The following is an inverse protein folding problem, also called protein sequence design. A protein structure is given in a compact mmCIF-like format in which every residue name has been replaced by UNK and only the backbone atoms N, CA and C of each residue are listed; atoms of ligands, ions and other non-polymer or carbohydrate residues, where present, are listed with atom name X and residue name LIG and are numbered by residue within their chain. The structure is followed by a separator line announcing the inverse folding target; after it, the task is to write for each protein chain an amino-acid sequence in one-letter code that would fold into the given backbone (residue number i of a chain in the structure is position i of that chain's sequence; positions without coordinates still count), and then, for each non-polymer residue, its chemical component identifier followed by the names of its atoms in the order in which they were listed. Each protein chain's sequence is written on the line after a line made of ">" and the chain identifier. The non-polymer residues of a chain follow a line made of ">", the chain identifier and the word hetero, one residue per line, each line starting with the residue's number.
data_IF_872414593270
#
_entry.id   IF_872414593270
#
_cell.length_a   1.000
_cell.length_b   1.000
_cell.length_c   1.000
_cell.angle_alpha   90.00
_cell.angle_beta   90.00
_cell.angle_gamma   90.00
#
_symmetry.space_group_name_H-M   'P 1'
#
loop_
_entity.id
_entity.type
_entity.pdbx_description
1 polymer ?
#
# COMPACT_ATOMS: atom_id res chain seq x y z
N UNK A 1 -3.45 -1.24 -4.77
CA UNK A 1 -2.91 -1.19 -3.58
C UNK A 1 -2.66 -0.68 -2.74
N UNK A 2 -2.12 1.03 -3.42
CA UNK A 2 -2.01 2.00 -2.64
C UNK A 2 -3.01 2.01 -1.35
N UNK A 3 -4.79 2.22 -2.02
CA UNK A 3 -5.25 2.82 -1.09
C UNK A 3 -5.27 2.11 0.57
N UNK A 4 -5.56 0.22 -0.33
CA UNK A 4 -5.77 -0.37 0.60
C UNK A 4 -4.50 -0.62 2.00
N UNK A 5 -3.43 -0.20 1.12
CA UNK A 5 -1.95 -0.21 1.93
C UNK A 5 -2.64 1.31 3.24
N UNK A 6 -2.85 2.37 2.52
CA UNK A 6 -3.81 3.54 2.95
C UNK A 6 -4.38 3.66 4.36
N UNK A 7 -5.36 2.60 3.62
CA UNK A 7 -6.56 1.82 4.98
C UNK A 7 -5.90 1.10 5.82
N UNK A 8 -5.13 0.51 5.26
CA UNK A 8 -4.34 -0.31 6.79
C UNK A 8 -3.68 0.39 7.58
N UNK A 9 -2.56 1.58 7.43
CA UNK A 9 -2.22 2.22 7.84
C UNK A 9 -2.67 3.05 8.94
N UNK A 10 -4.17 3.58 8.28
CA UNK A 10 -5.08 4.21 9.33
C UNK A 10 -5.57 3.79 10.40
N UNK A 11 -5.95 2.31 10.00
CA UNK A 11 -6.67 1.23 10.88
C UNK A 11 -5.38 1.23 12.16
N UNK A 12 -4.34 0.95 11.49
CA UNK A 12 -3.28 0.34 12.61
C UNK A 12 -2.68 1.58 13.66
N UNK A 13 -2.85 2.19 13.35
CA UNK A 13 -2.53 4.34 13.57
C UNK A 13 -3.68 3.61 14.95
N UNK A 14 -5.07 3.94 14.87
CA UNK A 14 -5.48 3.31 16.06
C UNK A 14 -5.63 2.67 16.99
N UNK A 15 -4.83 1.57 16.88
CA UNK A 15 -4.20 0.99 18.16
C UNK A 15 -3.22 1.87 19.61
N UNK A 16 -2.89 2.34 18.65
CA UNK A 16 -1.36 3.43 19.53
C UNK A 16 -2.15 4.72 19.88
N UNK A 17 -3.18 5.48 19.08
CA UNK A 17 -3.69 6.64 19.09
C UNK A 17 -4.92 6.44 19.94
N UNK A 18 -5.53 5.70 20.49
CA UNK A 18 -7.32 6.14 20.87
C UNK A 18 -6.52 5.34 22.37
N UNK A 19 -5.92 5.66 23.19
CA UNK A 19 -5.75 4.50 24.72
C UNK A 19 -6.85 4.14 25.14
N UNK A 20 -8.19 5.25 25.50
CA UNK A 20 -9.14 4.98 26.19
C UNK A 20 -10.30 3.37 25.68
N UNK A 21 -9.85 3.12 24.29
CA UNK A 21 -10.66 2.14 24.14
C UNK A 21 -10.05 0.96 24.00
N UNK A 22 -11.09 -0.05 24.47
CA UNK A 22 -10.29 -1.57 24.95
C UNK A 22 -10.82 -2.25 23.56
N UNK A 23 -9.92 -2.66 23.07
CA UNK A 23 -9.96 -3.26 21.26
C UNK A 23 -10.36 -4.47 21.74
N UNK A 24 -10.97 -5.38 21.20
CA UNK A 24 -11.11 -6.94 20.98
C UNK A 24 -9.92 -7.64 20.41
N UNK A 25 -10.00 -8.77 21.47
CA UNK A 25 -8.60 -9.74 21.68
C UNK A 25 -8.46 -10.13 19.84
N UNK A 26 -9.92 -10.71 19.25
CA UNK A 26 -9.86 -11.01 17.64
C UNK A 26 -9.33 -9.72 16.47
N UNK A 27 -9.87 -8.36 16.99
CA UNK A 27 -9.51 -7.41 16.72
C UNK A 27 -7.80 -6.99 16.40
N UNK A 28 -7.47 -7.15 17.69
CA UNK A 28 -5.95 -7.16 17.65
C UNK A 28 -5.34 -8.61 17.27
N UNK A 29 -5.35 -9.31 17.14
CA UNK A 29 -5.02 -10.15 16.58
C UNK A 29 -4.88 -10.31 14.96
N UNK A 30 -5.90 -9.92 14.25
CA UNK A 30 -6.20 -8.86 12.71
C UNK A 30 -5.00 -8.36 12.67
N UNK A 31 -4.95 -6.84 13.07
CA UNK A 31 -4.09 -5.90 13.59
C UNK A 31 -2.68 -6.83 13.64
N UNK A 32 -1.88 -7.51 14.08
CA UNK A 32 -0.93 -8.30 14.44
C UNK A 32 -0.51 -9.20 13.01
N UNK A 33 -1.34 -9.25 12.49
CA UNK A 33 -1.48 -9.96 11.09
C UNK A 33 -1.15 -9.34 10.06
N UNK A 34 -1.27 -8.14 10.18
CA UNK A 34 -1.27 -6.73 8.97
C UNK A 34 -0.21 -6.00 10.00
N UNK A 35 0.60 -6.17 10.55
CA UNK A 35 1.24 -4.86 11.49
C UNK A 35 2.01 -4.47 10.67
N UNK A 36 2.75 -5.14 9.64
CA UNK A 36 4.20 -4.87 8.66
C UNK A 36 3.75 -3.68 8.02
N UNK A 37 2.63 -3.44 8.02
CA UNK A 37 1.83 -2.09 7.03
C UNK A 37 1.63 -0.70 8.29
N UNK A 38 1.85 -1.41 9.55
CA UNK A 38 2.07 -0.03 10.49
C UNK A 38 2.90 0.11 11.20
N UNK A 39 4.20 -0.34 10.50
CA UNK A 39 5.58 -0.67 11.25
C UNK A 39 5.97 -0.15 12.56
N UNK A 40 5.03 0.01 13.72
CA UNK A 40 4.82 0.45 15.21
C UNK A 40 5.70 -1.12 15.32
N UNK A 41 5.66 -2.32 14.46
CA UNK A 41 5.72 -3.82 15.19
C UNK A 41 7.47 -4.03 14.60
N UNK A 42 7.93 -3.06 14.33
CA UNK A 42 9.97 -3.20 14.34
C UNK A 42 9.50 -3.34 15.73
N UNK A 43 9.32 -4.31 16.48
CA UNK A 43 10.20 -4.58 18.07
C UNK A 43 11.07 -4.67 17.84
N UNK A 44 12.22 -4.06 18.11
CA UNK A 44 13.61 -4.00 18.18
C UNK A 44 13.85 -5.21 19.65
N UNK A 45 12.38 -5.12 20.44
CA UNK A 45 12.39 -6.58 21.56
C UNK A 45 13.16 -7.33 21.53
N UNK A 46 13.35 -8.50 20.07
CA UNK A 46 14.42 -9.55 20.19
C UNK A 46 16.04 -9.05 20.22
N UNK A 47 15.99 -7.76 19.76
CA UNK A 47 17.57 -7.20 19.36
C UNK A 47 17.49 -6.71 20.73
N UNK A 48 16.36 -5.85 21.76
CA UNK A 48 16.97 -5.00 23.16
C UNK A 48 16.62 -5.97 23.89
N UNK A 49 16.47 -7.49 23.98
CA UNK A 49 16.65 -8.64 25.13
C UNK A 49 18.55 -8.67 24.57
N UNK A 50 18.42 -8.91 23.74
CA UNK A 50 20.03 -9.33 23.46
C UNK A 50 21.27 -7.88 23.50
N UNK A 51 20.54 -6.43 23.97
CA UNK A 51 21.25 -5.57 24.42
C UNK A 51 21.01 -4.65 25.78
N UNK A 52 20.81 -5.75 26.60
CA UNK A 52 20.10 -5.01 27.81
C UNK A 52 19.46 -3.94 28.10
N UNK A 53 18.47 -4.11 27.07
CA UNK A 53 17.64 -2.73 27.51
C UNK A 53 17.80 -1.03 26.71
N UNK A 54 18.72 -1.64 26.38
CA UNK A 54 19.74 -0.38 25.42
C UNK A 54 18.80 0.56 24.70
N UNK A 55 17.72 -0.08 24.04
CA UNK A 55 17.07 0.13 22.83
C UNK A 55 15.79 0.86 23.07
N UNK A 56 16.05 2.52 23.00
CA UNK A 56 14.88 2.93 23.59
C UNK A 56 13.85 3.46 22.23
N UNK A 57 12.70 3.86 22.63
CA UNK A 57 11.91 4.64 21.40
C UNK A 57 12.37 5.53 20.58
N UNK A 58 13.57 7.12 21.00
CA UNK A 58 14.05 7.75 20.90
C UNK A 58 15.08 7.09 20.00
N UNK A 59 15.94 6.25 19.99
CA UNK A 59 17.14 5.89 19.51
C UNK A 59 16.68 5.57 18.54
N UNK A 60 15.49 4.53 18.55
CA UNK A 60 15.03 3.57 17.36
C UNK A 60 14.54 4.71 16.44
N UNK A 61 13.69 5.80 16.34
CA UNK A 61 13.26 6.93 16.09
C UNK A 61 14.14 7.85 15.45
N UNK A 62 15.10 8.01 15.64
CA UNK A 62 15.84 8.82 15.29
C UNK A 62 16.84 8.13 14.37
N UNK A 63 17.36 6.90 14.64
CA UNK A 63 17.48 5.40 13.84
C UNK A 63 17.66 5.27 12.12
N UNK A 64 16.01 4.76 12.57
CA UNK A 64 15.10 4.94 11.58
C UNK A 64 15.01 6.31 10.56
N UNK A 65 14.72 7.52 11.04
CA UNK A 65 15.18 8.44 9.85
C UNK A 65 16.15 8.32 9.49
N UNK A 66 17.20 8.30 10.19
CA UNK A 66 18.75 8.49 9.77
C UNK A 66 19.38 7.59 8.77
N UNK A 67 19.02 6.10 8.95
CA UNK A 67 18.87 5.45 7.89
C UNK A 67 18.07 5.39 6.44
N UNK A 68 16.80 6.14 6.52
CA UNK A 68 16.12 6.24 5.81
C UNK A 68 16.39 7.75 4.88
N UNK A 69 17.16 8.64 5.85
CA UNK A 69 18.18 9.68 5.02
C UNK A 69 19.58 9.27 4.45
N UNK A 70 20.02 8.40 4.26
CA UNK A 70 21.14 7.79 4.24
C UNK A 70 20.94 6.64 2.85
N UNK A 71 19.79 6.27 2.94
CA UNK A 71 19.03 5.60 1.53
C UNK A 71 18.78 6.55 0.56
N UNK A 72 18.18 7.72 1.43
CA UNK A 72 17.80 8.79 -0.05
C UNK A 72 19.29 9.40 -0.60
N UNK A 73 20.18 9.67 0.25
CA UNK A 73 21.64 10.22 0.28
C UNK A 73 22.23 9.39 -0.77
N UNK A 74 22.04 7.60 -0.60
CA UNK A 74 23.27 6.56 -1.61
C UNK A 74 22.30 6.26 -2.87
N UNK A 75 21.43 6.75 -3.26
CA UNK A 75 20.99 6.43 -4.35
C UNK A 75 21.59 7.59 -5.42
N UNK A 76 21.50 8.75 -5.53
CA UNK A 76 22.30 9.52 -6.30
C UNK A 76 23.91 9.32 -5.85
N UNK A 77 24.59 9.06 -5.21
CA UNK A 77 26.33 8.51 -5.06
C UNK A 77 26.38 7.12 -6.03
N UNK A 78 25.41 6.31 -5.74
CA UNK A 78 25.60 4.87 -6.50
C UNK A 78 25.92 5.35 -8.01
N UNK A 79 25.04 6.16 -8.44
CA UNK A 79 25.13 6.76 -9.83
C UNK A 79 26.24 7.06 -10.61
N UNK A 80 27.39 7.50 -10.03
CA UNK A 80 28.79 7.87 -10.94
C UNK A 80 29.97 6.47 -10.45
N UNK A 81 29.20 5.30 -9.86
CA UNK A 81 30.14 4.42 -9.94
C UNK A 81 29.82 3.63 -11.42
N UNK A 82 28.60 3.44 -11.74
CA UNK A 82 28.11 3.00 -12.70
C UNK A 82 29.11 3.58 -13.96
N UNK A 83 29.61 4.46 -13.91
CA UNK A 83 30.43 5.28 -15.34
C UNK A 83 30.70 4.06 -16.33
N UNK A 84 30.61 2.78 -16.42
CA UNK A 84 30.78 2.29 -17.15
C UNK A 84 30.19 1.56 -17.78
N UNK A 85 28.79 1.90 -17.64
CA UNK A 85 27.60 1.12 -18.25
C UNK A 85 27.71 2.63 -19.83
N UNK A 86 26.71 1.61 -20.62
CA UNK A 86 26.05 2.31 -21.78
C UNK A 86 25.22 3.18 -21.06
N UNK A 87 25.25 4.64 -22.06
CA UNK A 87 24.24 5.53 -21.45
C UNK A 87 22.24 5.30 -21.43
N UNK A 88 22.54 4.48 -22.36
CA UNK A 88 20.77 4.03 -21.97
C UNK A 88 20.50 2.91 -20.72
N UNK A 89 21.75 2.68 -20.40
CA UNK A 89 21.41 1.92 -19.68
C UNK A 89 21.51 2.40 -18.09
N UNK A 90 22.39 3.66 -18.38
CA UNK A 90 22.86 4.76 -16.60
C UNK A 90 21.55 5.13 -16.44
N UNK A 91 20.58 5.65 -17.69
CA UNK A 91 19.93 6.73 -17.27
C UNK A 91 18.14 5.89 -17.03
N UNK A 92 17.99 4.41 -17.73
CA UNK A 92 17.12 3.56 -17.08
C UNK A 92 17.44 2.87 -15.25
N UNK A 93 18.80 3.24 -15.00
CA UNK A 93 19.03 2.65 -14.06
C UNK A 93 18.49 4.16 -13.01
N UNK A 94 18.79 5.43 -13.09
CA UNK A 94 18.55 6.84 -12.86
C UNK A 94 16.79 6.69 -12.68
N UNK A 95 16.43 6.54 -13.75
CA UNK A 95 14.82 6.30 -13.68
C UNK A 95 14.71 5.25 -12.62
N UNK A 96 14.54 4.57 -12.48
CA UNK A 96 14.18 3.13 -11.69
C UNK A 96 14.79 3.63 -10.16
N UNK A 97 16.06 4.17 -10.15
CA UNK A 97 16.26 4.76 -8.70
C UNK A 97 15.61 5.84 -8.13
N UNK A 98 15.06 6.76 -9.19
CA UNK A 98 14.47 7.95 -8.29
C UNK A 98 13.13 7.47 -8.11
N UNK A 99 11.95 6.43 -9.11
CA UNK A 99 10.92 5.83 -9.14
C UNK A 99 10.65 4.60 -7.61
N UNK A 100 12.27 4.11 -7.45
CA UNK A 100 12.09 3.65 -5.91
C UNK A 100 12.58 4.63 -4.64
N UNK A 101 13.07 5.81 -4.89
CA UNK A 101 13.07 6.62 -3.78
C UNK A 101 11.81 7.00 -3.77
N UNK A 102 11.06 7.74 -4.40
CA UNK A 102 9.46 7.86 -4.88
C UNK A 102 8.71 7.46 -3.83
N UNK A 103 8.91 5.60 -4.41
CA UNK A 103 7.61 4.99 -3.65
C UNK A 103 8.40 5.04 -1.85
N UNK A 104 9.40 4.21 -1.56
CA UNK A 104 9.92 4.16 -0.48
C UNK A 104 9.20 5.45 0.48
N UNK A 105 9.70 6.71 0.10
CA UNK A 105 9.46 7.97 0.73
C UNK A 105 8.18 7.76 0.50
N UNK A 106 7.29 7.64 -0.32
CA UNK A 106 5.74 7.44 0.12
C UNK A 106 4.94 6.01 1.01
N UNK A 107 5.75 5.37 0.56
CA UNK A 107 5.59 4.15 2.04
C UNK A 107 5.91 4.41 3.20
N UNK A 108 7.28 4.44 3.37
CA UNK A 108 7.23 5.18 5.08
C UNK A 108 7.14 6.40 5.06
N UNK A 109 6.88 7.11 4.76
CA UNK A 109 6.47 8.98 5.14
C UNK A 109 5.32 8.79 6.30
N UNK A 110 4.58 8.13 6.38
CA UNK A 110 3.26 8.19 7.37
C UNK A 110 3.77 7.39 8.54
N UNK A 111 4.06 6.29 8.24
CA UNK A 111 4.87 5.80 9.44
C UNK A 111 5.96 6.72 10.31
N UNK A 112 7.11 7.30 9.05
CA UNK A 112 8.05 7.73 10.32
C UNK A 112 8.13 9.50 10.22
N UNK A 113 6.38 9.98 9.89
CA UNK A 113 6.20 11.11 10.67
C UNK A 113 5.52 10.59 11.31
N UNK A 114 4.60 9.79 11.72
CA UNK A 114 3.70 9.29 12.79
C UNK A 114 4.54 9.59 14.16
N UNK A 115 5.93 8.33 13.77
CA UNK A 115 6.72 8.21 15.06
C UNK A 115 7.39 9.42 15.74
N UNK A 116 7.39 10.22 14.57
CA UNK A 116 8.66 11.60 14.75
C UNK A 116 7.26 12.69 15.86
N UNK A 117 5.97 12.83 15.41
CA UNK A 117 4.66 12.95 16.21
C UNK A 117 4.68 12.67 17.28
N UNK A 118 5.02 11.22 17.81
CA UNK A 118 4.91 10.51 19.14
C UNK A 118 6.43 10.95 20.03
N UNK A 119 6.92 11.23 19.16
CA UNK A 119 8.59 12.31 20.54
C UNK A 119 7.78 13.33 20.86
N UNK A 120 6.94 13.85 20.75
CA UNK A 120 6.27 15.28 21.42
C UNK A 120 5.28 15.15 22.15
N UNK A 121 4.88 13.34 21.97
CA UNK A 121 3.44 13.18 22.80
C UNK A 121 3.88 13.14 24.35
N UNK A 122 3.48 13.71 25.29
CA UNK A 122 4.36 13.60 26.78
C UNK A 122 2.64 13.45 27.84
N UNK A 123 3.14 12.96 28.63
CA UNK A 123 1.85 12.66 29.65
C UNK A 123 2.87 12.75 30.79
N UNK A 124 1.77 13.60 31.60
CA UNK A 124 2.16 14.08 33.02
C UNK A 124 1.44 13.36 34.54
N UNK A 125 2.52 12.89 35.18
CA UNK A 125 1.86 11.90 36.39
C UNK A 125 2.35 13.39 37.20
N UNK A 126 1.78 13.37 38.06
CA UNK A 126 1.59 14.41 39.24
C UNK A 126 3.33 15.39 38.82
N UNK A 127 4.29 15.14 39.18
CA UNK A 127 5.70 15.82 39.02
C UNK A 127 6.41 15.45 38.14
N UNK A 128 6.14 14.13 37.49
CA UNK A 128 6.95 13.64 36.79
C UNK A 128 6.22 13.42 34.92
N UNK A 129 6.84 14.17 34.36
CA UNK A 129 6.53 14.00 32.63
C UNK A 129 7.19 12.95 32.06
N UNK A 130 6.20 12.49 31.11
CA UNK A 130 7.55 11.64 30.44
C UNK A 130 6.60 10.96 29.15
N UNK A 131 7.59 10.52 28.51
CA UNK A 131 6.88 10.09 26.56
C UNK A 131 5.75 8.99 26.59
N UNK A 132 4.60 9.54 26.41
CA UNK A 132 3.64 8.67 25.96
C UNK A 132 3.77 7.59 25.62
N UNK A 133 4.77 7.68 24.17
CA UNK A 133 5.07 6.43 23.55
C UNK A 133 6.18 5.09 24.26
N UNK A 134 6.85 6.22 25.50
CA UNK A 134 7.80 4.94 26.29
C UNK A 134 8.10 5.55 27.83
N UNK A 135 7.23 5.20 28.56
CA UNK A 135 7.28 5.75 29.96
C UNK A 135 8.17 5.64 30.81
N UNK A 136 9.58 4.94 29.97
CA UNK A 136 10.76 4.57 30.95
C UNK A 136 11.55 6.11 30.74
N UNK A 137 11.44 7.28 29.61
CA UNK A 137 11.77 8.47 29.41
C UNK A 137 10.96 9.46 29.93
N UNK A 138 12.37 10.17 31.17
CA UNK A 138 11.64 11.86 31.47
C UNK A 138 11.78 12.48 30.23
N UNK A 139 10.76 13.65 30.13
CA UNK A 139 10.85 14.37 29.27
C UNK A 139 12.11 15.31 28.88
N UNK A 140 12.60 16.00 30.40
CA UNK A 140 13.75 16.71 30.41
C UNK A 140 15.13 16.02 30.28
N UNK A 141 15.13 14.74 30.03
CA UNK A 141 16.53 14.01 29.48
C UNK A 141 16.84 13.67 28.32
N UNK A 142 15.37 14.07 27.81
CA UNK A 142 15.36 14.09 26.14
C UNK A 142 15.30 15.13 25.26
N UNK A 143 16.77 15.59 25.57
CA UNK A 143 16.72 17.16 24.45
C UNK A 143 17.16 17.29 23.90
N UNK A 144 18.29 15.88 23.13
CA UNK A 144 18.64 15.50 22.21
C UNK A 144 17.31 14.86 20.72
N UNK A 145 16.93 14.20 21.63
CA UNK A 145 15.76 13.33 21.16
C UNK A 145 14.84 14.47 20.57
N UNK A 146 14.64 15.58 21.13
CA UNK A 146 13.16 16.30 20.99
C UNK A 146 13.77 17.18 19.62
N UNK A 147 14.95 17.90 19.59
CA UNK A 147 16.20 18.30 18.90
C UNK A 147 16.41 17.58 17.55
N UNK A 148 16.46 16.30 17.51
CA UNK A 148 16.71 15.46 16.51
C UNK A 148 15.25 15.08 15.63
N UNK A 149 14.36 14.84 17.08
CA UNK A 149 12.87 14.71 16.03
C UNK A 149 12.36 16.03 15.44
N UNK A 150 12.64 17.36 16.03
CA UNK A 150 12.06 18.40 15.50
C UNK A 150 12.94 18.82 13.61
N UNK A 151 13.92 18.62 13.93
CA UNK A 151 14.64 18.23 12.38
C UNK A 151 14.12 17.43 11.91
N UNK A 152 14.17 16.32 11.83
CA UNK A 152 13.33 14.72 11.07
C UNK A 152 11.95 16.13 10.86
N UNK A 153 11.17 16.13 11.45
CA UNK A 153 10.07 16.45 11.58
C UNK A 153 9.85 17.69 10.01
N UNK A 154 10.83 18.79 10.28
CA UNK A 154 10.63 19.84 9.28
C UNK A 154 11.22 18.95 8.26
N UNK A 155 12.20 17.99 8.05
CA UNK A 155 12.66 17.43 7.02
C UNK A 155 11.87 16.78 6.20
N UNK A 156 11.09 16.28 7.10
CA UNK A 156 10.31 14.48 6.29
C UNK A 156 8.87 15.16 6.63
N UNK A 157 8.67 15.57 7.34
CA UNK A 157 6.58 15.71 7.77
C UNK A 157 6.41 16.13 6.80
N UNK A 158 7.05 18.11 6.31
CA UNK A 158 6.82 18.91 5.72
C UNK A 158 7.21 19.27 4.84
N UNK A 159 8.68 18.35 4.33
CA UNK A 159 9.37 18.56 3.15
C UNK A 159 9.08 17.86 1.92
N UNK A 160 8.94 16.17 2.65
CA UNK A 160 8.34 15.46 1.74
C UNK A 160 6.87 15.89 0.82
N UNK A 161 5.94 16.11 1.66
CA UNK A 161 4.68 17.26 1.02
C UNK A 161 5.14 18.01 0.08
N UNK A 162 5.98 19.31 0.51
CA UNK A 162 6.62 20.57 -0.10
C UNK A 162 7.17 19.61 -1.10
N UNK A 163 7.76 18.84 -1.63
CA UNK A 163 8.81 17.95 -2.23
C UNK A 163 8.00 17.48 -3.71
N UNK A 164 7.07 17.05 -3.17
CA UNK A 164 6.00 16.09 -4.45
C UNK A 164 5.07 17.21 -4.37
N UNK A 165 4.73 18.24 -3.65
CA UNK A 165 3.87 19.70 -4.54
C UNK A 165 4.83 20.17 -5.63
N UNK A 166 5.80 20.47 -5.16
CA UNK A 166 6.40 20.78 -6.38
C UNK A 166 7.18 19.90 -7.53
N UNK A 167 6.91 18.45 -7.63
CA UNK A 167 7.30 17.51 -8.59
C UNK A 167 5.62 17.10 -9.47
N UNK A 168 5.05 17.77 -8.78
CA UNK A 168 3.60 17.61 -9.13
C UNK A 168 3.13 18.77 -10.11
N UNK A 169 3.50 19.92 -9.90
CA UNK A 169 4.07 21.07 -10.22
C UNK A 169 4.04 21.11 -11.76
N UNK A 170 5.33 20.33 -11.66
CA UNK A 170 6.42 20.11 -12.98
C UNK A 170 5.91 19.41 -13.93
N UNK A 171 5.31 18.13 -13.06
CA UNK A 171 5.44 16.65 -14.23
C UNK A 171 4.20 16.39 -14.45
N UNK A 172 2.91 16.93 -13.84
CA UNK A 172 1.48 16.49 -14.00
C UNK A 172 0.59 17.69 -14.81
N UNK A 173 1.08 19.01 -14.04
CA UNK A 173 0.56 20.30 -14.69
C UNK A 173 1.22 20.56 -16.38
N UNK A 174 1.94 20.10 -16.76
CA UNK A 174 2.47 20.72 -18.45
C UNK A 174 1.96 19.26 -19.20
N UNK A 175 1.50 18.04 -18.89
CA UNK A 175 0.39 17.31 -19.76
C UNK A 175 -0.60 18.05 -20.22
N UNK A 176 -1.36 18.58 -19.42
CA UNK A 176 -2.58 19.23 -19.62
C UNK A 176 -2.64 20.77 -21.00
N UNK A 177 -1.29 21.32 -20.76
CA UNK A 177 -1.11 22.72 -21.40
C UNK A 177 -1.08 22.91 -23.13
N UNK A 178 -0.87 21.70 -23.72
CA UNK A 178 0.02 21.05 -24.60
C UNK A 178 -1.76 21.39 -26.06
N UNK A 179 -1.60 22.88 -26.59
CA UNK A 179 -2.45 23.13 -27.61
C UNK A 179 -1.21 24.29 -28.36
N UNK A 180 -0.74 23.47 -29.64
CA UNK A 180 -0.12 24.18 -30.53
C UNK A 180 1.64 24.36 -30.35
N UNK A 181 2.43 23.37 -30.60
CA UNK A 181 3.87 23.08 -31.08
C UNK A 181 3.87 22.45 -32.43
N UNK A 182 4.94 22.72 -32.95
CA UNK A 182 6.24 22.05 -34.34
C UNK A 182 6.29 20.58 -34.20
N UNK A 183 6.44 20.32 -34.85
CA UNK A 183 6.50 18.71 -35.26
C UNK A 183 7.95 17.80 -34.56
N UNK A 184 9.07 18.98 -34.56
CA UNK A 184 10.70 18.81 -34.27
C UNK A 184 10.77 18.62 -32.67
N UNK A 185 9.71 19.41 -32.35
CA UNK A 185 9.79 20.05 -30.63
C UNK A 185 8.83 18.49 -29.81
N UNK A 186 8.33 17.75 -30.57
CA UNK A 186 6.96 16.43 -30.18
C UNK A 186 7.99 15.57 -30.11
N UNK A 187 9.37 14.79 -30.43
CA UNK A 187 9.98 14.01 -30.01
C UNK A 187 10.86 14.22 -28.78
N UNK A 188 11.05 15.20 -28.33
CA UNK A 188 11.73 15.90 -27.03
C UNK A 188 11.25 15.99 -26.35
N UNK A 189 9.99 16.30 -26.39
CA UNK A 189 8.88 16.30 -25.25
C UNK A 189 8.38 15.29 -24.90
N UNK A 190 8.12 14.02 -25.94
CA UNK A 190 7.50 12.81 -25.76
C UNK A 190 8.48 12.00 -24.69
N UNK A 191 9.87 12.01 -25.00
CA UNK A 191 10.91 11.67 -24.23
C UNK A 191 11.12 11.95 -22.93
N UNK A 192 10.97 13.76 -22.55
CA UNK A 192 10.68 14.14 -21.13
C UNK A 192 9.60 13.64 -20.81
N UNK A 193 8.14 13.36 -21.24
CA UNK A 193 7.41 13.50 -20.26
C UNK A 193 6.89 11.12 -20.47
N UNK A 194 7.96 10.83 -21.10
CA UNK A 194 7.54 9.49 -20.82
C UNK A 194 8.73 9.19 -19.37
N UNK A 195 10.03 9.96 -19.27
CA UNK A 195 10.96 9.83 -18.32
C UNK A 195 10.05 10.72 -17.06
N UNK A 196 9.29 11.30 -17.10
CA UNK A 196 8.55 11.66 -15.61
C UNK A 196 7.27 10.71 -15.76
N UNK A 197 7.09 10.09 -16.12
CA UNK A 197 5.81 9.01 -15.86
C UNK A 197 6.43 7.78 -15.65
N UNK A 198 7.69 7.70 -16.24
CA UNK A 198 8.73 6.26 -15.11
C UNK A 198 9.01 6.66 -14.25
N UNK A 199 9.54 7.77 -13.31
CA UNK A 199 9.83 8.83 -11.97
C UNK A 199 9.06 8.61 -11.97
N UNK A 200 7.45 9.55 -11.53
CA UNK A 200 6.80 10.06 -10.88
C UNK A 200 5.42 9.61 -11.48
N UNK A 201 4.95 9.23 -12.41
CA UNK A 201 3.88 8.31 -12.56
C UNK A 201 2.86 7.52 -11.36
N UNK A 202 3.61 7.15 -10.29
CA UNK A 202 3.17 6.55 -8.97
C UNK A 202 2.34 7.59 -8.20
N UNK A 203 3.00 8.88 -8.52
CA UNK A 203 2.12 9.88 -8.04
C UNK A 203 1.24 10.38 -8.13
N UNK A 204 0.86 10.33 -9.53
CA UNK A 204 -0.42 11.44 -10.48
C UNK A 204 -0.88 10.27 -11.54
N UNK A 205 -0.57 9.09 -12.37
CA UNK A 205 -0.85 8.39 -13.28
C UNK A 205 -2.05 7.98 -13.12
N UNK A 206 -2.72 7.53 -11.88
CA UNK A 206 -3.88 6.97 -11.74
C UNK A 206 -4.97 7.82 -11.09
N UNK A 207 -4.91 8.86 -11.15
CA UNK A 207 -5.83 10.21 -10.53
C UNK A 207 -6.31 10.99 -12.00
N UNK A 208 -7.79 11.78 -12.14
CA UNK A 208 -8.22 12.04 -13.36
C UNK A 208 -7.28 13.58 -13.52
N UNK A 209 -6.87 14.35 -14.77
CA UNK A 209 -6.16 14.85 -14.74
C UNK A 209 -6.63 16.39 -13.92
N UNK A 210 -7.71 16.81 -13.35
CA UNK A 210 -8.21 17.50 -12.81
C UNK A 210 -7.76 17.44 -11.51
N UNK A 211 -7.44 16.09 -10.95
CA UNK A 211 -7.27 15.75 -9.49
C UNK A 211 -5.70 15.09 -9.53
N UNK A 212 -4.99 15.85 -10.36
CA UNK A 212 -3.66 15.60 -10.04
C UNK A 212 -2.93 16.16 -8.74
N UNK A 213 -2.88 16.97 -7.68
CA UNK A 213 -2.70 16.82 -6.49
C UNK A 213 -3.42 15.94 -5.48
N UNK A 214 -4.09 15.28 -5.61
CA UNK A 214 -5.11 14.47 -5.21
C UNK A 214 -3.82 13.38 -3.82
N UNK A 215 -2.87 12.87 -4.56
CA UNK A 215 -1.98 12.14 -4.01
C UNK A 215 -1.80 12.99 -2.13
N UNK A 216 -1.23 14.24 -2.38
CA UNK A 216 -1.33 15.15 -1.27
C UNK A 216 -2.34 15.51 -0.42
N UNK A 217 -3.31 14.94 -0.70
CA UNK A 217 -5.08 15.24 -0.10
C UNK A 217 -4.74 13.47 0.82
N UNK A 218 -4.04 12.39 -0.50
CA UNK A 218 -4.23 11.24 0.68
C UNK A 218 -3.32 11.38 1.80
N UNK A 219 -2.12 11.81 1.69
CA UNK A 219 -1.20 11.95 2.51
C UNK A 219 -1.53 13.00 3.32
N UNK A 220 -1.73 13.65 3.34
CA UNK A 220 -2.31 14.53 4.09
C UNK A 220 -3.33 14.50 5.53
N UNK A 221 -4.58 13.42 4.67
CA UNK A 221 -5.36 12.86 5.63
C UNK A 221 -4.38 11.80 6.40
N UNK A 222 -3.51 10.83 5.34
CA UNK A 222 -3.07 10.05 6.83
C UNK A 222 -2.49 10.47 7.97
N UNK A 223 -1.46 11.60 7.54
CA UNK A 223 -0.62 12.51 8.48
C UNK A 223 -1.66 12.93 9.72
N UNK A 224 -2.95 13.42 9.38
CA UNK A 224 -3.77 14.37 9.93
C UNK A 224 -4.73 13.52 11.29
N UNK A 225 -5.23 11.52 10.30
CA UNK A 225 -5.48 10.88 11.19
C UNK A 225 -4.69 10.07 11.96
N UNK A 226 -3.81 9.86 11.31
CA UNK A 226 -2.74 9.32 12.23
C UNK A 226 -1.59 10.15 13.50
N UNK A 227 -1.66 10.74 13.21
CA UNK A 227 -0.43 11.73 14.30
C UNK A 227 -1.24 12.71 14.68
N UNK A 228 -2.29 13.74 13.85
CA UNK A 228 -3.19 14.94 14.54
C UNK A 228 -3.73 14.82 15.87
N UNK A 229 -4.27 13.50 15.90
CA UNK A 229 -5.01 12.76 16.82
C UNK A 229 -4.19 12.35 18.56
N UNK A 230 -3.32 12.30 18.16
CA UNK A 230 -2.42 11.74 19.42
C UNK A 230 -2.27 13.32 20.01
N UNK A 231 -2.49 14.55 19.82
CA UNK A 231 -2.67 15.65 20.64
C UNK A 231 -3.48 16.23 21.07
N UNK A 232 -4.62 15.34 20.87
CA UNK A 232 -6.24 15.85 21.52
C UNK A 232 -6.36 15.08 22.51
N UNK A 233 -6.70 15.56 23.76
CA UNK A 233 -6.20 14.84 25.15
C UNK A 233 -6.97 13.94 25.08
N UNK A 234 -5.61 12.96 25.30
CA UNK A 234 -5.62 11.61 25.37
C UNK A 234 -6.56 10.80 26.18
N UNK A 235 -6.97 10.01 25.39
CA UNK A 235 -8.07 9.25 26.21
C UNK A 235 -9.33 9.75 26.72
N UNK A 236 -9.70 10.34 26.47
CA UNK A 236 -11.28 11.05 26.50
C UNK A 236 -11.97 10.99 25.33
N UNK A 237 -13.21 11.13 25.58
CA UNK A 237 -14.59 10.45 24.65
C UNK A 237 -14.29 11.87 23.50
N UNK A 238 -14.05 13.33 23.61
CA UNK A 238 -13.92 13.98 22.51
C UNK A 238 -12.85 13.97 21.58
N UNK A 239 -11.81 13.12 21.87
CA UNK A 239 -10.75 12.55 20.91
C UNK A 239 -11.14 11.41 19.84
N UNK A 240 -11.86 10.94 19.93
CA UNK A 240 -12.82 9.75 19.56
C UNK A 240 -13.73 10.21 18.48
N UNK A 241 -14.44 11.70 18.68
CA UNK A 241 -15.27 12.48 18.27
C UNK A 241 -14.64 13.01 17.20
N UNK A 242 -13.70 13.62 17.49
CA UNK A 242 -12.83 14.58 16.68
C UNK A 242 -12.13 13.55 15.62
N UNK A 243 -11.66 13.04 15.68
CA UNK A 243 -11.38 11.95 14.47
C UNK A 243 -12.04 10.96 13.78
N UNK A 244 -13.33 10.97 13.99
CA UNK A 244 -14.68 10.68 13.42
C UNK A 244 -15.20 11.72 12.76
N UNK A 245 -15.38 12.96 12.78
CA UNK A 245 -15.53 14.53 12.41
C UNK A 245 -14.61 14.25 11.32
N UNK A 246 -12.71 14.36 11.35
CA UNK A 246 -12.41 14.72 10.54
C UNK A 246 -11.62 13.43 9.35
N UNK A 247 -12.68 12.21 10.07
CA UNK A 247 -12.72 11.02 9.00
C UNK A 247 -13.48 11.22 8.03
N UNK A 248 -14.69 11.92 8.76
CA UNK A 248 -15.94 12.25 7.73
C UNK A 248 -15.64 13.44 6.76
N UNK A 249 -14.77 14.49 7.09
CA UNK A 249 -14.82 15.35 6.07
C UNK A 249 -13.71 14.68 5.04
N UNK A 250 -12.59 14.23 5.56
CA UNK A 250 -12.25 13.39 4.02
C UNK A 250 -12.80 12.34 3.11
N UNK A 251 -13.90 12.11 4.13
CA UNK A 251 -14.99 11.03 3.17
C UNK A 251 -15.73 12.22 2.18
N UNK A 252 -16.01 13.18 2.72
CA UNK A 252 -16.94 13.99 2.19
C UNK A 252 -15.95 14.79 0.61
N UNK A 253 -14.76 14.62 1.17
CA UNK A 253 -13.84 15.63 -0.01
C UNK A 253 -13.59 14.03 -0.98
N UNK A 254 -13.28 13.49 -0.72
CA UNK A 254 -13.46 11.87 -1.69
C UNK A 254 -14.31 11.60 -2.70
N UNK A 255 -15.97 11.76 -1.97
CA UNK A 255 -17.15 11.34 -2.47
C UNK A 255 -17.23 12.84 -3.71
N UNK A 256 -17.07 13.99 -3.19
CA UNK A 256 -17.19 15.38 -4.05
C UNK A 256 -15.97 15.19 -5.35
N UNK A 257 -14.68 14.42 -5.05
CA UNK A 257 -13.79 14.55 -6.47
C UNK A 257 -13.66 13.41 -6.82
N UNK A 258 -14.33 12.15 -6.56
CA UNK A 258 -13.75 11.13 -7.57
C UNK A 258 -12.81 11.16 -8.17
N UNK A 259 -11.50 11.19 -7.09
CA UNK A 259 -10.41 11.51 -8.11
C UNK A 259 -9.85 10.68 -9.13
N UNK A 260 -9.91 9.01 -8.78
CA UNK A 260 -8.90 7.97 -9.56
C UNK A 260 -10.08 8.14 -11.51
N UNK A 261 -8.99 7.64 -12.02
CA UNK A 261 -9.81 7.54 -13.50
C UNK A 261 -10.15 6.24 -13.55
N UNK A 262 -10.21 5.21 -12.92
CA UNK A 262 -11.16 3.77 -12.91
C UNK A 262 -11.94 3.88 -11.50
N UNK A 263 -13.12 3.99 -12.25
CA UNK A 263 -14.16 3.91 -11.09
C UNK A 263 -13.93 3.06 -9.98
N UNK A 264 -14.05 1.76 -10.21
CA UNK A 264 -14.10 0.73 -9.28
C UNK A 264 -12.41 1.09 -8.39
N UNK A 265 -11.69 1.83 -8.43
CA UNK A 265 -10.66 1.78 -7.76
C UNK A 265 -11.40 3.30 -6.55
N UNK A 266 -12.40 4.42 -7.36
CA UNK A 266 -13.18 5.34 -6.64
C UNK A 266 -13.93 4.43 -5.82
N UNK A 267 -14.90 3.17 -6.23
CA UNK A 267 -15.19 2.98 -4.94
C UNK A 267 -14.41 1.91 -4.36
N UNK A 268 -13.37 1.56 -4.05
CA UNK A 268 -12.64 0.78 -2.87
C UNK A 268 -12.14 2.20 -2.03
N UNK A 269 -11.68 3.19 -2.62
CA UNK A 269 -11.04 4.83 -1.80
C UNK A 269 -12.68 4.84 -1.13
N UNK A 270 -13.63 5.02 -1.85
CA UNK A 270 -14.67 5.26 -0.93
C UNK A 270 -15.19 4.19 0.06
N UNK A 271 -15.27 2.94 -0.34
CA UNK A 271 -15.52 1.97 0.67
C UNK A 271 -14.71 1.94 2.00
N UNK A 272 -13.43 2.58 1.53
CA UNK A 272 -12.28 2.06 2.75
C UNK A 272 -11.98 3.15 3.52
N UNK A 273 -12.67 4.60 3.12
CA UNK A 273 -12.79 5.48 3.97
C UNK A 273 -14.28 5.23 4.86
N UNK A 274 -15.00 4.77 3.99
CA UNK A 274 -16.43 4.29 4.93
C UNK A 274 -16.20 3.68 5.72
N UNK A 275 -15.85 2.84 5.95
CA UNK A 275 -15.63 1.44 6.79
C UNK A 275 -14.25 1.87 8.18
N UNK A 276 -13.75 3.13 7.69
CA UNK A 276 -12.39 3.89 8.62
C UNK A 276 -13.62 4.43 9.34
N UNK A 277 -14.72 5.55 9.06
CA UNK A 277 -15.68 5.91 9.85
C UNK A 277 -16.38 5.38 10.61
N UNK A 278 -16.89 4.41 9.99
CA UNK A 278 -17.80 2.98 10.94
C UNK A 278 -17.03 2.41 12.16
N UNK A 279 -15.73 1.84 11.32
CA UNK A 279 -14.75 1.39 12.57
C UNK A 279 -14.53 2.73 13.79
N UNK A 280 -14.28 3.56 13.89
CA UNK A 280 -14.03 4.65 14.45
C UNK A 280 -15.65 4.92 15.29
N UNK A 281 -17.15 4.58 14.61
CA UNK A 281 -18.21 4.78 15.35
C UNK A 281 -18.36 3.76 16.38
N UNK A 282 -17.68 2.58 16.33
CA UNK A 282 -17.60 1.22 16.59
C UNK A 282 -16.71 1.33 18.20
N UNK A 283 -15.31 2.38 17.73
CA UNK A 283 -14.62 2.55 18.85
C UNK A 283 -15.35 3.38 19.73
N UNK A 284 -15.98 4.40 19.49
CA UNK A 284 -16.67 5.08 20.79
C UNK A 284 -17.76 4.13 21.19
N UNK A 285 -18.21 2.66 20.56
CA UNK A 285 -18.92 2.01 21.58
C UNK A 285 -18.17 1.39 22.20
N UNK A 286 -16.81 1.45 22.32
CA UNK A 286 -16.27 0.54 23.20
C UNK A 286 -15.39 1.02 23.97
N UNK A 287 -15.68 2.91 24.06
CA UNK A 287 -14.74 3.71 24.84
C UNK A 287 -16.14 3.85 25.93
N UNK A 288 -15.38 2.27 27.39
CA UNK A 288 -15.44 2.04 28.49
C UNK A 288 -16.09 4.07 29.59
N UNK A 289 -15.75 4.98 29.33
CA UNK A 289 -15.78 6.28 29.71
C UNK A 289 -16.70 7.04 28.81
N UNK A 290 -17.19 6.74 27.73
CA UNK A 290 -18.35 7.06 26.80
C UNK A 290 -19.85 6.14 27.59
N UNK A 291 -19.43 5.16 27.80
CA UNK A 291 -20.78 4.24 27.94
C UNK A 291 -20.41 3.17 28.86
N UNK A 292 -20.28 3.57 30.47
CA UNK A 292 -19.88 2.37 31.27
C UNK A 292 -20.83 1.40 31.39
N UNK A 293 -21.71 1.62 31.31
CA UNK A 293 -23.21 0.32 31.45
C UNK A 293 -23.67 -0.34 30.30
N UNK A 294 -23.05 -0.01 29.23
CA UNK A 294 -23.39 -0.21 27.88
C UNK A 294 -23.25 -1.87 27.98
N UNK A 295 -21.99 -3.18 28.40
CA UNK A 295 -22.09 -4.28 28.45
C UNK A 295 -23.50 -4.89 29.67
N UNK A 296 -23.67 -4.01 30.53
CA UNK A 296 -24.59 -4.65 31.36
C UNK A 296 -26.36 -4.43 30.87
N UNK A 297 -26.54 -3.42 30.40
CA UNK A 297 -27.78 -3.01 29.87
C UNK A 297 -28.06 -2.75 28.91
N UNK A 298 -26.99 -2.83 27.67
CA UNK A 298 -27.02 -2.55 26.02
C UNK A 298 -28.06 -3.78 25.57
N UNK A 299 -28.53 -4.03 24.82
CA UNK A 299 -28.64 -4.64 23.68
C UNK A 299 -27.56 -5.32 22.85
N UNK A 300 -26.47 -4.59 22.69
CA UNK A 300 -25.04 -4.40 21.61
C UNK A 300 -24.21 -5.80 22.94
N UNK A 301 -24.15 -6.38 22.26
CA UNK A 301 -22.82 -7.62 22.62
C UNK A 301 -21.45 -6.78 22.58
N UNK A 302 -20.74 -7.17 23.29
CA UNK A 302 -19.21 -7.01 22.91
C UNK A 302 -18.73 -7.47 21.67
N UNK A 303 -19.19 -8.96 21.21
CA UNK A 303 -18.88 -9.98 20.52
C UNK A 303 -19.11 -9.13 19.23
N UNK A 304 -20.64 -8.66 18.99
CA UNK A 304 -21.03 -8.04 17.96
C UNK A 304 -20.17 -6.62 17.78
N UNK A 305 -19.96 -5.96 18.41
CA UNK A 305 -19.07 -4.73 18.22
C UNK A 305 -17.39 -5.66 17.56
N UNK A 306 -16.93 -6.56 18.47
CA UNK A 306 -15.51 -6.96 17.54
C UNK A 306 -15.97 -7.59 16.19
N UNK A 307 -16.82 -8.33 16.43
CA UNK A 307 -17.60 -8.77 14.56
C UNK A 307 -17.77 -7.57 13.76
N UNK A 308 -18.15 -6.49 14.09
CA UNK A 308 -18.52 -5.41 13.07
C UNK A 308 -17.43 -4.68 12.30
N UNK A 309 -16.16 -5.15 13.71
CA UNK A 309 -14.92 -4.03 13.70
C UNK A 309 -13.76 -5.20 12.54
N UNK A 310 -14.21 -6.34 12.70
CA UNK A 310 -13.64 -7.34 11.53
C UNK A 310 -14.50 -7.15 10.53
N UNK A 311 -15.69 -7.16 9.93
CA UNK A 311 -15.96 -6.87 9.21
C UNK A 311 -15.75 -5.85 8.58
N UNK A 312 -15.76 -4.65 8.76
CA UNK A 312 -15.58 -3.51 8.38
C UNK A 312 -14.02 -3.42 7.84
N UNK A 313 -13.21 -4.18 8.23
CA UNK A 313 -11.56 -4.47 8.56
C UNK A 313 -11.28 -5.07 6.57
N UNK A 314 -12.29 -6.02 6.96
CA UNK A 314 -11.98 -7.28 5.65
C UNK A 314 -13.14 -6.96 4.74
N UNK A 315 -13.88 -6.33 4.47
CA UNK A 315 -14.82 -5.31 3.04
C UNK A 315 -13.48 -4.83 1.94
N UNK A 316 -12.39 -3.59 2.28
CA UNK A 316 -12.47 -3.20 1.63
C UNK A 316 -11.16 -4.09 1.15
N UNK A 317 -10.27 -5.10 2.07
CA UNK A 317 -9.41 -6.17 1.09
C UNK A 317 -10.11 -6.61 0.47
N UNK A 318 -11.20 -7.19 1.08
CA UNK A 318 -12.01 -8.76 -0.23
C UNK A 318 -12.34 -7.53 -1.51
N UNK A 319 -12.67 -6.84 -1.37
CA UNK A 319 -12.78 -5.86 -2.96
C UNK A 319 -11.57 -5.78 -3.88
N UNK A 320 -10.62 -5.27 -2.87
CA UNK A 320 -9.38 -5.18 -3.57
C UNK A 320 -8.60 -6.46 -4.20
N UNK A 321 -8.88 -7.43 -3.32
CA UNK A 321 -8.39 -8.70 -3.82
C UNK A 321 -9.19 -9.10 -5.37
N UNK A 322 -10.62 -8.76 -5.21
CA UNK A 322 -11.19 -9.18 -6.00
C UNK A 322 -11.29 -8.78 -7.55
N UNK A 323 -10.87 -7.76 -7.18
CA UNK A 323 -10.66 -6.63 -8.68
C UNK A 323 -9.03 -6.73 -9.01
N UNK A 324 -8.13 -7.39 -7.94
CA UNK A 324 -6.78 -7.77 -8.30
C UNK A 324 -6.98 -9.08 -9.13
N UNK A 325 -7.57 -9.89 -8.48
CA UNK A 325 -8.07 -11.16 -9.06
C UNK A 325 -8.28 -11.45 -10.77
N UNK A 326 -9.40 -10.28 -11.02
CA UNK A 326 -10.18 -10.16 -11.82
C UNK A 326 -9.55 -9.90 -13.25
N UNK A 327 -8.44 -8.53 -12.47
CA UNK A 327 -7.52 -8.05 -13.41
C UNK A 327 -6.49 -8.57 -14.27
N UNK A 328 -5.97 -9.95 -12.99
CA UNK A 328 -4.69 -10.67 -13.34
C UNK A 328 -5.79 -11.75 -14.16
N UNK A 329 -6.94 -12.56 -14.32
CA UNK A 329 -7.46 -13.22 -15.17
C UNK A 329 -7.87 -12.30 -16.51
N UNK A 330 -8.12 -11.16 -16.35
CA UNK A 330 -8.25 -10.49 -18.06
C UNK A 330 -6.84 -10.42 -18.23
N UNK A 331 -6.18 -10.41 -17.61
CA UNK A 331 -4.37 -10.04 -18.73
C UNK A 331 -4.40 -11.69 -18.94
N UNK A 332 -4.47 -12.83 -18.53
CA UNK A 332 -4.06 -14.06 -18.60
C UNK A 332 -5.32 -14.33 -20.07
N UNK A 333 -6.07 -14.01 -19.97
CA UNK A 333 -6.98 -14.17 -21.27
C UNK A 333 -6.52 -13.36 -22.35
N UNK A 334 -6.10 -12.26 -22.03
CA UNK A 334 -5.21 -11.56 -23.25
C UNK A 334 -4.19 -12.14 -23.90
N UNK A 335 -3.30 -12.93 -22.88
CA UNK A 335 -2.53 -13.67 -23.19
C UNK A 335 -2.52 -14.76 -24.17
N UNK A 336 -3.39 -15.22 -23.51
CA UNK A 336 -3.90 -16.86 -24.12
C UNK A 336 -4.49 -16.37 -26.25
N UNK A 337 -5.26 -15.35 -25.75
CA UNK A 337 -5.69 -15.20 -27.24
C UNK A 337 -5.19 -14.65 -28.37
N UNK A 338 -3.82 -13.82 -27.92
CA UNK A 338 -2.33 -13.35 -28.99
C UNK A 338 -1.62 -14.37 -29.11
N UNK A 339 -1.70 -15.66 -28.94
CA UNK A 339 -1.21 -16.59 -30.03
C UNK A 339 -1.66 -16.77 -31.08
N UNK A 340 -0.66 -16.13 -32.03
CA UNK A 340 -1.12 -15.73 -33.57
C UNK A 340 -2.00 -17.62 -34.45
N UNK A 341 -3.46 -17.65 -34.76
CA UNK A 341 -3.37 -18.80 -35.58
C UNK A 341 -2.07 -18.97 -36.60
N UNK A 342 -1.70 -20.34 -36.36
CA UNK A 342 -0.84 -20.46 -37.56
C UNK A 342 -1.09 -20.63 -38.58
N UNK A 343 -0.44 -19.15 -39.28
CA UNK A 343 -1.14 -19.24 -40.55
C UNK A 343 -0.10 -19.91 -41.74
N UNK A 344 -0.69 -21.23 -41.89
CA UNK A 344 -0.91 -21.69 -43.12
C UNK A 344 0.10 -21.16 -44.26
N UNK A 345 1.01 -21.14 -44.59
CA UNK A 345 1.62 -20.31 -45.40
C UNK A 345 1.26 -20.33 -46.61
N UNK A 346 0.61 -19.58 -47.71
CA UNK A 346 0.43 -20.47 -49.21
C UNK A 346 1.51 -21.26 -49.96
N UNK A 347 1.04 -22.67 -50.12
CA UNK A 347 2.02 -23.79 -51.21
C UNK A 347 3.17 -23.10 -51.54
N UNK A 348 3.04 -21.73 -52.34
CA UNK A 348 3.85 -21.18 -52.84
C UNK A 348 5.20 -20.87 -51.99
N UNK A 349 5.25 -20.41 -50.66
CA UNK A 349 6.26 -20.28 -49.86
C UNK A 349 6.87 -21.44 -49.10
N UNK A 350 6.50 -22.55 -49.05
CA UNK A 350 7.01 -23.23 -48.51
C UNK A 350 8.10 -24.34 -49.14
N UNK A 351 9.61 -24.16 -48.81
CA UNK A 351 10.37 -24.63 -49.14
C UNK A 351 10.83 -25.88 -48.12
N UNK A 352 9.55 -26.47 -48.03
CA UNK A 352 9.71 -27.94 -47.68
C UNK A 352 9.05 -28.71 -49.20
N UNK A 353 10.56 -29.78 -49.24
CA UNK A 353 10.56 -30.64 -50.22
C UNK A 353 8.93 -31.54 -49.88
N UNK A 354 8.44 -32.30 -51.32
CA UNK A 354 7.35 -33.17 -51.04
C UNK A 354 7.49 -34.46 -50.30
N UNK A 355 9.12 -34.74 -50.00
CA UNK A 355 9.17 -35.71 -49.33
C UNK A 355 9.18 -35.38 -47.42
N UNK A 356 9.42 -34.28 -47.66
CA UNK A 356 9.54 -34.09 -45.97
C UNK A 356 8.08 -33.87 -45.31
N UNK A 357 7.01 -33.46 -46.12
CA UNK A 357 6.00 -33.23 -46.21
C UNK A 357 4.68 -34.45 -45.55
N UNK A 358 5.42 -35.52 -46.96
CA UNK A 358 4.80 -37.13 -46.62
C UNK A 358 5.14 -37.55 -45.56
N UNK A 359 6.54 -37.38 -44.80
CA UNK A 359 7.30 -38.09 -43.53
C UNK A 359 6.64 -37.39 -42.11
N UNK A 360 6.63 -35.38 -42.34
CA UNK A 360 5.50 -34.87 -41.06
C UNK A 360 4.36 -35.57 -41.10
N UNK A 361 3.61 -35.58 -42.03
CA UNK A 361 2.06 -36.33 -42.22
C UNK A 361 1.86 -37.85 -41.75
N UNK A 362 2.77 -38.44 -41.82
CA UNK A 362 3.55 -39.81 -41.53
C UNK A 362 3.87 -39.94 -39.84
N UNK A 363 4.47 -38.86 -39.58
CA UNK A 363 4.98 -38.47 -37.94
C UNK A 363 3.84 -38.20 -36.84
N UNK A 364 2.85 -37.02 -37.70
CA UNK A 364 1.35 -36.52 -37.46
C UNK A 364 0.49 -37.64 -36.77
N UNK A 365 0.23 -38.30 -38.16
CA UNK A 365 -0.62 -39.61 -37.86
C UNK A 365 -0.58 -40.41 -37.03
N UNK A 366 0.82 -41.18 -36.70
CA UNK A 366 1.33 -41.89 -35.78
C UNK A 366 1.52 -41.75 -34.45
N UNK A 367 1.41 -39.87 -34.22
CA UNK A 367 1.06 -39.24 -32.97
C UNK A 367 -0.16 -39.35 -32.22
N UNK A 368 -1.05 -39.40 -33.41
CA UNK A 368 -2.62 -38.80 -33.39
C UNK A 368 -3.01 -40.33 -32.98
N UNK A 369 -2.00 -41.19 -33.70
CA UNK A 369 -2.66 -42.73 -33.07
C UNK A 369 -2.34 -43.01 -31.95
N UNK A 370 -1.28 -42.86 -31.70
CA UNK A 370 -0.28 -43.33 -30.28
C UNK A 370 -1.00 -42.72 -29.21
N UNK A 371 -1.63 -41.19 -29.39
CA UNK A 371 -2.40 -40.34 -28.08
C UNK A 371 -3.74 -41.24 -28.33
N UNK A 372 -4.60 -41.52 -28.77
CA UNK A 372 -5.60 -42.50 -29.56
C UNK A 372 -5.75 -43.67 -28.26
N UNK A 373 -4.90 -44.20 -28.75
CA UNK A 373 -5.08 -45.71 -27.88
C UNK A 373 -4.12 -45.27 -26.68
N UNK A 374 -3.54 -44.44 -25.89
CA UNK A 374 -3.57 -43.88 -24.64
C UNK A 374 -4.59 -43.39 -24.17
N UNK A 375 -5.60 -42.37 -24.59
CA UNK A 375 -6.99 -42.41 -24.31
C UNK A 375 -7.56 -43.34 -24.10
N UNK A 376 -8.07 -44.53 -25.13
CA UNK A 376 -8.52 -45.60 -24.91
C UNK A 376 -7.64 -46.29 -23.80
N UNK A 377 -6.50 -46.72 -23.99
CA UNK A 377 -6.11 -47.44 -22.25
C UNK A 377 -6.58 -46.45 -20.85
N UNK A 378 -6.63 -45.24 -20.92
CA UNK A 378 -7.03 -44.56 -19.86
C UNK A 378 -8.50 -44.78 -19.40
N UNK A 379 -9.27 -45.27 -20.78
CA UNK A 379 -11.13 -45.40 -20.55
C UNK A 379 -11.25 -46.95 -20.02
N UNK A 380 -10.09 -47.90 -21.05
CA UNK A 380 -10.60 -49.51 -20.36
C UNK A 380 -10.18 -49.40 -18.83
N UNK A 381 -9.05 -48.80 -18.47
CA UNK A 381 -8.47 -48.64 -17.05
C UNK A 381 -9.56 -48.20 -15.99
N UNK A 382 -10.68 -46.91 -16.82
CA UNK A 382 -11.55 -46.28 -15.69
C UNK A 382 -12.60 -47.46 -16.01
N UNK A 383 -13.20 -48.35 -17.35
CA UNK A 383 -14.20 -49.13 -16.94
C UNK A 383 -13.99 -50.19 -15.92
N UNK A 384 -12.82 -51.01 -15.96
CA UNK A 384 -12.48 -52.07 -15.24
C UNK A 384 -12.52 -51.88 -13.80
N UNK A 385 -12.22 -50.46 -13.31
CA UNK A 385 -12.51 -50.07 -11.85
C UNK A 385 -13.83 -49.48 -11.87
N UNK A 386 -15.16 -49.48 -12.21
CA UNK A 386 -16.50 -49.23 -12.30
C UNK A 386 -17.18 -50.78 -11.93
N UNK A 387 -16.82 -51.88 -12.39
CA UNK A 387 -17.23 -53.06 -12.35
C UNK A 387 -16.63 -54.10 -11.53
N UNK A 388 -15.66 -53.81 -10.42
CA UNK A 388 -14.98 -54.04 -9.46
C UNK A 388 -15.19 -53.30 -8.14
N UNK A 389 -16.12 -52.57 -7.78
CA UNK A 389 -16.93 -51.90 -6.81
C UNK A 389 -18.25 -52.28 -6.44
N UNK A 390 -18.91 -53.00 -6.99
CA UNK A 390 -20.66 -53.75 -6.33
C UNK A 390 -20.57 -54.81 -6.06
N UNK A 391 -19.90 -55.20 -5.10
CA UNK A 391 -19.99 -56.67 -4.27
C UNK A 391 -19.44 -56.15 -3.19
N UNK A 392 -19.99 -56.98 -2.05
CA UNK A 392 -19.56 -56.24 -0.62
C UNK A 392 -20.36 -54.89 0.24
#
# INVERSE_FOLDING_TARGET
>A
WKVLVGFMQVIGSFFSSLPSVVWPTAFLSFGDLFGWFSFDFVSFEFINTNINGGIDYCNTTLGMNISFACFLVALPTTLPFYRRLSDARREALEDRAVWLAVVMAFVLYPVLSMRLLKVFSERTFGTYTVLQADWRLQTKDLLYCQAGGATFLVVYTLGIPFLFWRILLHAARPATAAIDFSQADAADRLDFERRQLARFGVLYAKYEPQCWWWELVELSRKLVLTGAVLFIKPGYVTQIWFTIMLALVFLLIMTYFTPFKDPRIDAIAFTSQLCTVLTLIVSLGLDANAFPNVWTEGVISRDMLAAALLVFSIVPLALGLGLFLWAAHDALRMLRVRRPPRVKLPLALRDESPDEEEKNARTSSARLEAFNLRIERWRSRFTLRRNSSSWV
#
